data_IF_058797638978
#
_entry.id   IF_058797638978
#
_cell.length_a   1.000
_cell.length_b   1.000
_cell.length_c   1.000
_cell.angle_alpha   90.00
_cell.angle_beta   90.00
_cell.angle_gamma   90.00
#
_symmetry.space_group_name_H-M   'P 1'
#
loop_
_entity.id
_entity.type
_entity.pdbx_description
1 polymer ?
#
# COMPACT_ATOMS: atom_id res chain seq x y z
N UNK A 1 -5.80 -87.81 -12.41
CA UNK A 1 -4.75 -87.11 -12.64
C UNK A 1 -5.33 -86.00 -12.84
N UNK A 2 -4.97 -85.24 -11.61
CA UNK A 2 -6.49 -84.12 -11.21
C UNK A 2 -5.21 -82.68 -11.01
N UNK A 3 -5.16 -82.20 -11.99
CA UNK A 3 -4.04 -80.81 -11.77
C UNK A 3 -5.14 -79.65 -11.34
N UNK A 4 -4.71 -79.52 -10.54
CA UNK A 4 -4.79 -77.95 -9.56
C UNK A 4 -4.41 -77.06 -10.14
N UNK A 5 -5.21 -76.06 -10.78
CA UNK A 5 -4.99 -74.70 -10.91
C UNK A 5 -5.37 -73.74 -10.19
N UNK A 6 -3.59 -73.13 -9.82
CA UNK A 6 -3.97 -71.92 -8.61
C UNK A 6 -4.39 -70.42 -9.36
N UNK A 7 -5.20 -69.51 -8.49
CA UNK A 7 -5.46 -68.15 -9.15
C UNK A 7 -4.69 -67.29 -8.54
N UNK A 8 -4.23 -66.59 -9.82
CA UNK A 8 -3.22 -65.58 -9.36
C UNK A 8 -3.70 -64.27 -9.08
N UNK A 9 -3.93 -64.05 -7.66
CA UNK A 9 -4.31 -62.53 -6.72
C UNK A 9 -3.52 -61.67 -7.45
N UNK A 10 -4.14 -60.80 -8.64
CA UNK A 10 -3.46 -59.51 -8.71
C UNK A 10 -3.91 -58.31 -7.73
N UNK A 11 -3.16 -57.94 -6.44
CA UNK A 11 -3.26 -56.85 -6.02
C UNK A 11 -2.83 -55.96 -6.99
N UNK A 12 -3.98 -54.87 -7.28
CA UNK A 12 -4.08 -53.45 -7.75
C UNK A 12 -3.85 -52.56 -6.72
N UNK A 13 -2.31 -52.15 -6.48
CA UNK A 13 -2.01 -51.50 -5.86
C UNK A 13 -2.88 -49.70 -6.41
N UNK A 14 -3.95 -49.20 -5.53
CA UNK A 14 -4.36 -48.08 -5.90
C UNK A 14 -3.33 -46.62 -5.13
N UNK A 15 -2.50 -46.29 -5.95
CA UNK A 15 -1.52 -45.40 -5.55
C UNK A 15 -2.38 -43.67 -5.71
N UNK A 16 -3.15 -43.72 -4.50
CA UNK A 16 -3.82 -42.36 -3.93
C UNK A 16 -2.85 -41.40 -3.95
N UNK A 17 -2.46 -41.06 -5.27
CA UNK A 17 -1.91 -38.99 -5.70
C UNK A 17 -3.00 -38.52 -4.92
N UNK A 18 -2.70 -37.99 -4.01
CA UNK A 18 -2.67 -37.15 -2.81
C UNK A 18 -1.89 -35.64 -3.29
N UNK A 19 -2.52 -35.36 -4.67
CA UNK A 19 -2.17 -33.68 -5.35
C UNK A 19 -2.45 -32.66 -3.83
N UNK A 20 -1.00 -32.25 -3.53
CA UNK A 20 -0.85 -31.22 -2.63
C UNK A 20 -1.52 -30.02 -3.68
N UNK A 21 -2.85 -29.60 -3.96
CA UNK A 21 -3.28 -29.08 -4.41
C UNK A 21 -2.69 -27.05 -3.31
N UNK A 22 -1.51 -27.15 -3.96
CA UNK A 22 -0.91 -25.66 -3.84
C UNK A 22 -2.18 -24.75 -3.69
N UNK A 23 -2.86 -24.16 -3.02
CA UNK A 23 -4.05 -22.81 -3.43
C UNK A 23 -2.53 -21.95 -3.66
N UNK A 24 -2.57 -21.54 -5.30
CA UNK A 24 -2.19 -20.63 -5.57
C UNK A 24 -2.59 -19.47 -4.81
N UNK A 25 -1.31 -18.25 -4.77
CA UNK A 25 -2.70 -17.27 -3.99
C UNK A 25 -3.04 -16.16 -5.02
N UNK A 26 -4.42 -16.55 -5.10
CA UNK A 26 -5.83 -15.94 -5.24
C UNK A 26 -5.47 -14.39 -5.48
N UNK A 27 -5.17 -13.63 -6.54
CA UNK A 27 -5.22 -12.55 -7.19
C UNK A 27 -6.20 -11.88 -6.75
N UNK A 28 -7.07 -11.32 -5.54
CA UNK A 28 -7.45 -10.20 -4.96
C UNK A 28 -7.58 -8.93 -5.63
N UNK A 29 -6.76 -8.20 -5.99
CA UNK A 29 -6.73 -7.04 -6.42
C UNK A 29 -5.57 -7.08 -7.27
N UNK A 30 -5.59 -5.45 -8.13
CA UNK A 30 -4.52 -4.99 -8.43
C UNK A 30 -4.16 -4.12 -8.36
N UNK A 31 -2.73 -3.11 -8.52
CA UNK A 31 -2.79 -2.14 -8.48
C UNK A 31 -3.23 -1.02 -10.17
N UNK A 32 -4.34 -0.02 -9.78
CA UNK A 32 -4.47 0.56 -10.75
C UNK A 32 -4.17 1.83 -10.92
N UNK A 33 -3.38 2.58 -9.77
CA UNK A 33 -2.91 3.83 -9.66
C UNK A 33 -2.04 4.35 -8.29
N UNK A 34 -1.13 4.65 -8.49
CA UNK A 34 -0.09 5.30 -7.64
C UNK A 34 0.55 6.52 -7.91
N UNK A 35 0.26 7.51 -6.82
CA UNK A 35 0.99 8.48 -6.74
C UNK A 35 1.86 9.48 -5.48
N UNK A 36 2.37 10.32 -5.45
CA UNK A 36 2.27 11.29 -4.56
C UNK A 36 1.37 12.68 -5.41
N UNK A 37 0.71 12.97 -3.79
CA UNK A 37 0.25 13.66 -3.61
C UNK A 37 0.36 15.23 -2.41
N UNK A 38 0.35 15.94 -3.17
CA UNK A 38 1.20 17.21 -2.68
C UNK A 38 -0.08 17.98 -2.62
N UNK A 39 -0.60 18.40 -0.95
CA UNK A 39 -1.19 19.81 -0.37
C UNK A 39 -0.33 20.79 -0.04
N UNK A 40 0.21 21.68 -1.13
CA UNK A 40 0.54 23.15 -0.74
C UNK A 40 0.10 23.57 0.40
N UNK A 41 -1.05 24.01 0.49
CA UNK A 41 -2.08 24.41 1.37
C UNK A 41 -1.66 24.39 2.69
N UNK A 42 -1.80 22.90 2.95
CA UNK A 42 -1.38 22.65 4.16
C UNK A 42 -0.35 22.23 4.67
N UNK A 43 0.72 22.14 3.73
CA UNK A 43 2.29 21.47 3.88
C UNK A 43 2.30 20.48 4.37
N UNK A 44 1.03 19.17 3.23
CA UNK A 44 0.91 17.93 3.26
C UNK A 44 1.35 17.47 1.97
N UNK A 45 2.25 16.08 2.21
CA UNK A 45 3.01 15.21 1.23
C UNK A 45 2.49 13.59 1.61
N UNK A 46 1.26 13.22 0.49
CA UNK A 46 1.26 11.62 0.84
C UNK A 46 1.31 10.89 -0.10
N UNK A 47 1.29 9.58 0.08
CA UNK A 47 1.53 8.21 -1.14
C UNK A 47 0.28 8.32 -0.96
N UNK A 48 -0.20 7.87 -2.46
CA UNK A 48 -1.70 7.54 -2.53
C UNK A 48 -1.85 6.08 -3.40
N UNK A 49 -2.47 5.00 -3.36
CA UNK A 49 -2.03 4.14 -4.05
C UNK A 49 -3.63 3.52 -4.24
N UNK A 50 -4.04 3.50 -5.36
CA UNK A 50 -5.28 2.28 -5.66
C UNK A 50 -4.69 1.35 -6.48
N UNK A 51 -6.05 0.11 -5.91
CA UNK A 51 -6.28 -0.82 -6.08
C UNK A 51 -7.39 -1.47 -6.62
N UNK A 52 -7.52 -1.81 -8.20
CA UNK A 52 -8.50 -2.04 -8.55
C UNK A 52 -8.78 -3.87 -7.86
N UNK A 53 -10.17 -4.22 -7.39
CA UNK A 53 -10.08 -5.96 -6.61
C UNK A 53 -11.05 -6.16 -8.06
N UNK A 54 -10.64 -7.27 -8.38
CA UNK A 54 -10.67 -8.27 -9.03
C UNK A 54 -11.30 -9.64 -9.05
N UNK A 55 -10.90 -10.17 -7.16
CA UNK A 55 -11.86 -11.06 -6.64
C UNK A 55 -13.00 -10.26 -5.73
N UNK A 56 -13.83 -11.30 -5.33
CA UNK A 56 -14.24 -10.64 -3.91
C UNK A 56 -13.66 -10.90 -2.33
N UNK A 57 -13.96 -10.10 -1.93
CA UNK A 57 -13.50 -10.47 -0.67
C UNK A 57 -14.63 -10.61 0.48
N UNK A 58 -14.73 -11.36 1.99
CA UNK A 58 -15.47 -11.15 3.02
C UNK A 58 -15.55 -9.65 3.65
N UNK A 59 -17.08 -10.22 4.39
CA UNK A 59 -17.13 -8.68 5.00
C UNK A 59 -16.00 -8.91 6.04
N UNK A 60 -15.74 -7.79 6.50
CA UNK A 60 -14.38 -7.57 7.99
C UNK A 60 -12.95 -7.65 7.19
N UNK A 61 -12.98 -7.72 6.20
CA UNK A 61 -11.68 -7.83 5.19
C UNK A 61 -10.71 -6.70 5.37
N UNK A 62 -9.48 -6.42 5.44
CA UNK A 62 -8.64 -5.42 5.51
C UNK A 62 -7.98 -5.13 4.79
N UNK A 63 -7.18 -3.76 3.77
CA UNK A 63 -5.54 -3.70 3.49
C UNK A 63 -5.10 -2.88 4.58
N UNK A 64 -3.28 -3.57 4.43
CA UNK A 64 -2.77 -2.93 5.14
C UNK A 64 -1.65 -2.45 4.54
N UNK A 65 -1.23 -0.96 4.51
CA UNK A 65 -0.41 -0.71 3.63
C UNK A 65 0.97 -0.02 4.41
N UNK A 66 2.52 -0.71 4.17
CA UNK A 66 3.52 -0.42 4.30
C UNK A 66 4.25 0.57 3.52
N UNK A 67 4.57 1.90 3.76
CA UNK A 67 5.58 2.49 3.15
C UNK A 67 6.32 3.31 3.22
N UNK A 68 7.74 3.26 2.41
CA UNK A 68 9.06 3.81 2.61
C UNK A 68 8.87 5.16 3.36
N UNK A 69 9.90 5.20 4.32
CA UNK A 69 9.33 6.86 5.18
C UNK A 69 10.43 7.50 4.01
N UNK A 70 10.42 8.96 3.07
CA UNK A 70 11.26 9.53 2.38
C UNK A 70 12.36 10.21 3.52
N UNK A 71 12.02 10.60 5.22
CA UNK A 71 12.82 11.22 6.02
C UNK A 71 13.72 10.42 6.49
N UNK A 72 13.35 9.02 6.47
CA UNK A 72 14.40 7.96 7.18
C UNK A 72 14.06 7.31 8.07
N UNK A 73 14.21 6.45 8.66
CA UNK A 73 13.64 5.88 10.31
C UNK A 73 12.28 4.35 9.87
N UNK A 74 11.69 4.78 10.45
CA UNK A 74 10.69 3.37 10.52
C UNK A 74 9.79 3.75 9.15
N UNK A 75 9.64 2.71 8.33
CA UNK A 75 8.24 2.49 8.03
C UNK A 75 6.87 3.12 8.41
N UNK A 76 5.94 3.87 7.30
CA UNK A 76 4.74 4.78 7.14
C UNK A 76 3.94 3.28 7.19
N UNK A 77 3.05 3.35 8.33
CA UNK A 77 1.61 2.25 8.21
C UNK A 77 0.36 2.88 7.51
N UNK A 78 -0.49 2.30 6.85
CA UNK A 78 -2.04 2.34 7.38
C UNK A 78 -2.93 1.27 7.33
N UNK A 79 -4.02 1.08 8.27
CA UNK A 79 -5.15 0.18 7.28
C UNK A 79 -6.11 0.81 7.31
N UNK A 80 -6.75 -0.23 6.35
CA UNK A 80 -8.51 0.44 5.70
C UNK A 80 -9.08 -0.51 5.75
N UNK A 81 -10.66 -0.65 6.08
CA UNK A 81 -11.80 -1.27 5.66
C UNK A 81 -12.25 -1.75 4.26
N UNK A 82 -12.27 -2.69 4.05
CA UNK A 82 -12.63 -3.19 2.86
C UNK A 82 -13.79 -3.24 2.62
N UNK A 83 -14.54 -2.97 2.13
CA UNK A 83 -16.32 -2.94 1.79
C UNK A 83 -16.62 -3.97 0.91
N UNK A 84 -17.44 -4.80 1.08
CA UNK A 84 -17.44 -5.93 -0.26
C UNK A 84 -17.99 -5.42 -1.25
N UNK A 85 -18.71 -4.15 -1.53
CA UNK A 85 -19.23 -3.81 -2.79
C UNK A 85 -18.58 -2.75 -3.57
N UNK A 86 -16.93 -2.19 -2.85
CA UNK A 86 -15.91 -1.62 -3.44
C UNK A 86 -15.11 -2.16 -4.37
N UNK A 87 -15.63 -1.54 -5.72
CA UNK A 87 -14.72 -1.89 -6.56
C UNK A 87 -13.24 -1.73 -6.26
N UNK A 88 -13.07 -0.76 -6.13
CA UNK A 88 -11.45 0.32 -5.94
C UNK A 88 -11.11 0.38 -4.29
N UNK A 89 -10.07 -0.11 -3.92
CA UNK A 89 -9.40 0.18 -2.55
C UNK A 89 -8.71 0.63 -2.61
N UNK A 90 -8.17 2.21 -1.57
CA UNK A 90 -7.73 3.36 -1.92
C UNK A 90 -6.73 3.84 -0.74
N UNK A 91 -5.51 3.01 -0.29
CA UNK A 91 -4.51 3.11 0.43
C UNK A 91 -3.76 4.57 0.47
N UNK A 92 -3.98 5.09 1.61
CA UNK A 92 -2.68 6.44 1.51
C UNK A 92 -2.08 6.51 2.84
N UNK A 93 -0.74 7.11 2.72
CA UNK A 93 -0.14 7.00 4.33
C UNK A 93 -0.16 8.30 5.08
N UNK A 94 0.45 8.09 6.13
CA UNK A 94 0.80 8.97 7.11
C UNK A 94 1.41 10.53 6.42
N UNK A 95 1.18 11.67 6.36
CA UNK A 95 1.73 12.54 6.23
C UNK A 95 3.38 12.04 6.04
N UNK A 96 3.87 12.41 5.30
CA UNK A 96 5.73 12.34 4.15
C UNK A 96 6.48 13.92 4.10
N UNK A 97 7.23 13.44 4.42
CA UNK A 97 8.81 14.71 4.28
C UNK A 97 10.01 14.12 3.34
N UNK A 98 10.63 14.94 2.94
CA UNK A 98 11.84 15.07 1.87
C UNK A 98 11.01 13.74 0.86
N UNK A 99 10.28 13.92 0.23
CA UNK A 99 10.16 13.18 -1.01
C UNK A 99 11.02 14.05 -1.66
N UNK A 100 11.67 13.16 -3.04
CA UNK A 100 12.71 13.11 -3.96
C UNK A 100 11.81 13.18 -4.97
N UNK A 101 12.27 14.01 -6.45
CA UNK A 101 11.82 13.36 -7.53
C UNK A 101 12.59 12.48 -8.26
N UNK A 102 12.07 11.74 -8.93
CA UNK A 102 12.62 10.14 -9.68
C UNK A 102 13.23 9.57 -8.49
N UNK A 103 13.18 9.62 -7.51
CA UNK A 103 13.31 8.17 -6.39
C UNK A 103 12.85 7.47 -6.25
N UNK A 104 12.52 6.13 -6.40
CA UNK A 104 11.68 5.17 -5.97
C UNK A 104 11.85 4.79 -4.50
N UNK A 105 10.21 4.42 -4.25
CA UNK A 105 9.98 4.63 -2.69
C UNK A 105 9.47 3.50 -2.91
N UNK A 106 9.70 2.33 -1.80
CA UNK A 106 8.66 1.24 -1.23
C UNK A 106 7.41 1.33 -0.98
N UNK A 107 6.48 0.60 -1.48
CA UNK A 107 5.14 0.28 -0.86
C UNK A 107 4.97 -1.09 -0.51
N UNK A 108 4.70 -1.72 0.67
CA UNK A 108 3.88 -3.16 0.61
C UNK A 108 2.84 -2.86 0.88
N UNK A 109 1.94 -4.04 0.71
CA UNK A 109 0.25 -3.80 0.82
C UNK A 109 -0.36 -5.17 0.68
N UNK A 110 -0.76 -5.21 2.02
CA UNK A 110 -1.22 -6.44 2.66
C UNK A 110 -2.73 -6.84 2.61
N UNK A 111 -3.62 -7.45 1.97
CA UNK A 111 -4.94 -7.79 2.30
C UNK A 111 -4.88 -9.08 2.73
N UNK A 112 -6.40 -8.68 3.63
CA UNK A 112 -6.58 -9.61 4.97
C UNK A 112 -7.77 -9.98 5.06
N UNK A 113 -8.01 -11.50 5.12
CA UNK A 113 -9.42 -11.99 5.41
C UNK A 113 -9.41 -11.06 6.84
N UNK A 114 -11.01 -11.65 7.22
CA UNK A 114 -11.81 -11.06 8.54
C UNK A 114 -10.90 -12.04 9.48
N UNK A 115 -10.47 -12.84 9.57
CA UNK A 115 -9.54 -13.30 10.63
C UNK A 115 -8.01 -13.38 10.70
N UNK A 116 -7.84 -12.42 10.05
CA UNK A 116 -6.34 -11.94 9.82
C UNK A 116 -5.30 -12.74 8.73
N UNK A 117 -5.95 -13.65 8.58
CA UNK A 117 -5.32 -14.08 7.18
C UNK A 117 -4.92 -13.49 6.27
N UNK A 118 -3.39 -13.75 5.35
CA UNK A 118 -3.49 -12.78 4.60
C UNK A 118 -3.09 -13.35 2.86
N UNK A 119 -4.59 -12.86 2.74
CA UNK A 119 -5.10 -13.38 1.21
C UNK A 119 -4.23 -13.11 -0.04
N UNK A 120 -3.74 -11.70 0.12
CA UNK A 120 -2.42 -11.17 -1.13
C UNK A 120 -1.57 -10.05 -0.56
N UNK A 121 -0.12 -10.44 -0.89
CA UNK A 121 0.85 -9.49 -0.87
C UNK A 121 0.92 -8.85 -2.02
N UNK A 122 1.53 -7.58 -2.40
CA UNK A 122 1.33 -6.85 -3.53
C UNK A 122 2.80 -5.39 -2.76
N UNK A 123 3.57 -5.79 -3.75
CA UNK A 123 4.73 -4.84 -3.71
C UNK A 123 5.14 -3.64 -5.14
N UNK A 124 5.00 -2.73 -4.61
CA UNK A 124 5.14 -1.87 -5.87
C UNK A 124 6.09 -0.38 -5.29
N UNK A 125 6.66 0.23 -6.41
CA UNK A 125 7.09 1.36 -5.93
C UNK A 125 6.35 2.78 -6.61
N UNK A 126 6.27 3.64 -5.95
CA UNK A 126 6.02 4.86 -6.43
C UNK A 126 7.55 6.02 -6.66
N UNK A 127 7.06 7.00 -7.50
CA UNK A 127 8.29 8.20 -7.77
C UNK A 127 7.23 9.46 -7.95
N UNK A 128 7.98 10.35 -7.27
CA UNK A 128 7.34 11.57 -7.57
C UNK A 128 7.94 12.52 -8.77
N UNK A 129 6.91 13.17 -9.48
CA UNK A 129 7.93 13.66 -10.44
C UNK A 129 8.30 15.15 -10.20
N UNK A 130 8.06 15.37 -9.01
CA UNK A 130 8.33 16.69 -8.10
C UNK A 130 8.64 16.61 -6.96
N UNK A 131 9.54 17.52 -6.51
CA UNK A 131 10.85 17.17 -5.58
C UNK A 131 9.82 18.17 -4.38
N UNK A 132 9.86 17.72 -2.89
CA UNK A 132 9.01 18.41 -1.89
C UNK A 132 9.88 19.65 -1.73
N UNK A 133 11.21 19.68 -1.90
CA UNK A 133 11.48 20.89 -1.31
C UNK A 133 10.62 22.10 -2.26
N UNK A 134 10.43 21.53 -2.96
CA UNK A 134 8.94 23.26 -3.87
C UNK A 134 8.28 23.93 -2.97
N UNK A 135 7.88 22.78 -1.92
CA UNK A 135 6.67 23.19 -0.78
C UNK A 135 7.37 24.03 0.40
N UNK A 136 6.22 25.17 0.80
CA UNK A 136 6.57 25.36 2.39
C UNK A 136 6.90 24.63 3.13
N UNK A 137 7.65 24.31 4.18
CA UNK A 137 7.51 23.22 5.50
C UNK A 137 6.50 23.98 6.51
N UNK A 138 5.95 25.41 6.14
CA UNK A 138 4.76 25.40 6.86
C UNK A 138 3.02 25.50 6.23
N UNK A 139 2.21 25.25 6.52
CA UNK A 139 0.85 25.77 5.95
C UNK A 139 0.65 26.92 5.55
N UNK A 140 0.26 27.23 4.36
CA UNK A 140 -0.12 28.13 3.88
C UNK A 140 -1.32 28.88 4.67
N UNK A 141 -1.98 28.39 5.28
CA UNK A 141 -3.27 28.28 5.66
C UNK A 141 -3.69 27.74 7.12
N UNK A 142 -4.64 28.31 8.32
CA UNK A 142 -4.65 27.64 9.82
C UNK A 142 -6.37 27.68 9.85
N UNK A 143 -6.52 27.35 10.57
CA UNK A 143 -8.42 27.22 11.31
C UNK A 143 -8.96 26.43 10.18
N UNK A 144 -10.22 26.26 10.66
CA UNK A 144 -11.21 26.11 9.99
C UNK A 144 -11.58 27.02 8.95
N UNK A 145 -11.61 28.22 8.83
CA UNK A 145 -11.57 29.03 7.54
C UNK A 145 -10.50 29.39 7.06
N UNK A 146 -9.66 28.33 6.83
CA UNK A 146 -8.53 28.78 5.82
C UNK A 146 -7.85 30.03 5.72
N UNK A 147 -7.57 30.62 6.85
CA UNK A 147 -7.12 31.68 7.11
C UNK A 147 -5.45 32.06 7.14
N UNK A 148 -5.05 33.08 6.18
CA UNK A 148 -3.53 33.14 6.17
C UNK A 148 -2.94 33.04 7.37
N UNK A 149 -1.74 31.24 7.35
CA UNK A 149 -0.97 31.59 8.26
C UNK A 149 -0.08 32.75 8.37
N UNK A 150 -0.19 33.04 9.92
CA UNK A 150 0.91 34.37 10.39
C UNK A 150 2.41 33.76 10.80
N UNK A 151 2.68 32.69 10.48
CA UNK A 151 3.98 32.48 10.35
C UNK A 151 4.69 32.27 9.17
N UNK A 152 4.04 32.24 8.14
CA UNK A 152 3.98 32.01 6.84
C UNK A 152 3.68 33.96 6.01
N UNK A 153 2.61 34.36 6.48
CA UNK A 153 2.41 35.91 5.93
C UNK A 153 2.65 36.85 7.04
N UNK A 154 4.04 36.98 7.31
CA UNK A 154 4.31 37.97 8.09
C UNK A 154 3.34 39.22 8.07
N UNK A 155 3.29 40.39 9.08
CA UNK A 155 2.63 41.51 9.17
C UNK A 155 3.45 42.75 8.61
N UNK A 156 5.10 42.50 8.43
CA UNK A 156 5.51 43.31 7.88
C UNK A 156 5.72 43.25 6.10
N UNK A 157 4.74 42.12 5.49
CA UNK A 157 4.48 41.99 4.07
C UNK A 157 5.57 40.86 3.71
N UNK A 158 6.92 40.36 4.78
CA UNK A 158 7.15 39.04 4.58
C UNK A 158 7.01 37.67 4.46
N UNK A 159 7.15 37.10 3.83
CA UNK A 159 6.89 35.29 3.46
C UNK A 159 8.08 34.20 4.14
N UNK A 160 7.34 33.80 4.73
CA UNK A 160 8.29 32.48 5.42
C UNK A 160 8.13 31.36 4.47
N UNK A 161 8.46 31.06 3.20
CA UNK A 161 8.23 29.51 2.21
C UNK A 161 9.53 28.64 2.01
N UNK A 162 10.13 28.76 3.32
CA UNK A 162 11.38 27.97 3.46
C UNK A 162 10.78 26.29 3.25
N UNK A 163 11.14 25.31 2.39
CA UNK A 163 11.07 24.35 2.56
C UNK A 163 11.34 23.21 3.95
N UNK A 164 10.81 21.95 4.05
CA UNK A 164 11.40 21.09 5.42
C UNK A 164 12.70 20.91 5.15
N UNK A 165 13.49 21.28 6.53
CA UNK A 165 15.30 20.88 6.45
C UNK A 165 15.54 19.56 7.16
N UNK A 166 17.08 19.32 7.17
CA UNK A 166 17.09 17.90 7.60
C UNK A 166 16.48 17.07 7.09
N UNK A 167 16.51 16.99 5.67
CA UNK A 167 16.09 15.54 4.74
C UNK A 167 17.52 15.18 4.66
N UNK A 168 17.64 13.69 4.44
CA UNK A 168 18.74 12.80 3.63
C UNK A 168 19.07 13.37 2.42
N UNK A 169 20.24 13.44 2.35
CA UNK A 169 21.14 13.06 0.84
C UNK A 169 20.60 12.32 0.50
N UNK A 170 20.39 12.71 -1.11
CA UNK A 170 19.81 11.63 -2.25
C UNK A 170 20.96 10.80 -2.51
#
# INVERSE_FOLDING_TARGET
>A
MRRIGLPLLAIAGMLALSGCQRDEPREVAKVSGRMFVFNYRVAIATYLVTLQRIAPVRDGSTVEATFENPRGGPDLTSREKIFPKDEKITVQSPPVECVKQDRPYKVTIRIKGPEGDILQTIETTIRSDTDQSLLPAKPLVVGPLYTPNPEVFKPDGTTDMRPVQGCPAS
#
